data_IF_251560177243
#
_entry.id   IF_251560177243
#
_cell.length_a   1.000
_cell.length_b   1.000
_cell.length_c   1.000
_cell.angle_alpha   90.00
_cell.angle_beta   90.00
_cell.angle_gamma   90.00
#
_symmetry.space_group_name_H-M   'P 1'
#
loop_
_entity.id
_entity.type
_entity.pdbx_description
1 polymer ?
#
# COMPACT_ATOMS: atom_id res chain seq x y z
N UNK A 1 -41.88 33.43 -17.34
CA UNK A 1 -40.78 34.84 -16.80
C UNK A 1 -40.08 34.29 -15.47
N UNK A 2 -39.02 33.21 -15.52
CA UNK A 2 -38.35 32.93 -14.36
C UNK A 2 -36.65 32.67 -15.09
N UNK A 3 -35.83 33.75 -15.16
CA UNK A 3 -34.31 33.34 -15.39
C UNK A 3 -33.89 32.58 -14.49
N UNK A 4 -33.11 31.60 -14.97
CA UNK A 4 -31.94 30.41 -14.41
C UNK A 4 -30.97 30.66 -14.94
N UNK A 5 -30.04 31.73 -13.57
CA UNK A 5 -28.65 31.94 -13.18
C UNK A 5 -27.55 30.69 -13.74
N UNK A 6 -26.67 30.98 -15.09
CA UNK A 6 -25.90 29.95 -15.51
C UNK A 6 -24.27 30.16 -14.55
N UNK A 7 -24.61 29.64 -13.56
CA UNK A 7 -22.45 29.59 -12.78
C UNK A 7 -21.81 28.92 -13.63
N UNK A 8 -20.98 29.03 -14.26
CA UNK A 8 -19.92 28.67 -14.61
C UNK A 8 -18.55 28.75 -13.94
N UNK A 9 -19.10 27.43 -13.17
CA UNK A 9 -17.48 26.70 -12.59
C UNK A 9 -16.49 26.94 -13.12
N UNK A 10 -15.36 27.37 -13.03
CA UNK A 10 -14.03 27.75 -13.61
C UNK A 10 -13.10 26.77 -12.63
N UNK A 11 -11.67 26.22 -13.18
CA UNK A 11 -11.49 25.40 -12.37
C UNK A 11 -10.22 26.38 -11.64
N UNK A 12 -10.10 26.47 -10.57
CA UNK A 12 -8.77 26.94 -10.10
C UNK A 12 -7.49 26.15 -10.71
N UNK A 13 -6.92 26.31 -11.21
CA UNK A 13 -5.55 26.30 -11.62
C UNK A 13 -4.34 26.67 -10.63
N UNK A 14 -3.81 26.08 -9.37
CA UNK A 14 -3.08 26.10 -8.22
C UNK A 14 -1.57 25.52 -8.86
N UNK A 15 -0.46 26.27 -9.39
CA UNK A 15 0.54 26.11 -10.09
C UNK A 15 1.67 24.87 -8.83
N UNK A 16 2.15 23.85 -10.04
CA UNK A 16 3.09 23.14 -9.10
C UNK A 16 4.28 23.18 -8.46
N UNK A 17 4.31 24.49 -7.85
CA UNK A 17 5.17 25.20 -7.27
C UNK A 17 5.66 25.03 -5.96
N UNK A 18 4.41 24.39 -5.27
CA UNK A 18 4.47 24.33 -3.97
C UNK A 18 5.53 23.24 -3.63
N UNK A 19 5.92 22.17 -3.94
CA UNK A 19 6.85 21.09 -3.52
C UNK A 19 8.46 21.67 -4.03
N UNK A 20 8.46 22.46 -4.77
CA UNK A 20 9.94 22.66 -5.15
C UNK A 20 10.64 23.74 -3.78
N UNK A 21 9.36 24.68 -3.01
CA UNK A 21 9.86 25.52 -2.29
C UNK A 21 10.42 24.96 -1.43
N UNK A 22 9.89 23.79 -0.42
CA UNK A 22 10.14 23.02 0.64
C UNK A 22 11.55 22.82 0.86
N UNK A 23 12.61 22.75 -0.17
CA UNK A 23 13.58 22.15 -0.82
C UNK A 23 14.96 23.24 0.22
N UNK A 24 14.54 24.65 0.05
CA UNK A 24 15.33 25.95 0.47
C UNK A 24 15.74 26.46 1.50
N UNK A 25 14.23 25.73 2.67
CA UNK A 25 14.23 26.66 3.87
C UNK A 25 14.57 25.99 5.18
N UNK A 26 15.07 24.44 4.80
CA UNK A 26 15.16 23.75 5.94
C UNK A 26 16.87 23.86 6.41
N UNK A 27 16.91 24.92 7.30
CA UNK A 27 18.36 25.10 8.08
C UNK A 27 17.68 25.18 9.23
N UNK A 28 18.07 24.37 10.60
CA UNK A 28 17.54 24.24 12.14
C UNK A 28 17.95 25.14 12.46
N UNK A 29 16.74 25.64 12.82
CA UNK A 29 16.60 26.97 13.92
C UNK A 29 16.07 26.42 15.54
N UNK A 30 17.23 25.95 16.04
CA UNK A 30 17.31 26.39 17.64
C UNK A 30 16.32 27.16 17.64
N UNK A 31 15.02 26.75 18.51
CA UNK A 31 14.08 27.71 19.40
C UNK A 31 14.56 27.52 20.48
N UNK A 32 14.60 28.69 21.35
CA UNK A 32 14.64 28.75 23.00
C UNK A 32 13.43 27.57 23.63
N UNK A 33 14.43 27.07 24.89
CA UNK A 33 13.33 26.13 25.41
C UNK A 33 12.91 26.91 26.58
N UNK A 34 10.98 28.03 26.07
CA UNK A 34 10.74 28.06 27.69
C UNK A 34 8.97 28.27 27.10
N UNK A 35 7.94 27.85 27.72
CA UNK A 35 6.46 27.77 27.48
C UNK A 35 5.93 26.50 26.29
N UNK A 36 6.11 25.67 27.83
CA UNK A 36 5.18 24.15 27.50
C UNK A 36 3.47 24.32 28.75
N UNK A 37 2.38 24.64 27.70
CA UNK A 37 1.21 24.49 29.31
C UNK A 37 1.79 22.57 29.48
N UNK A 38 1.52 22.69 30.83
CA UNK A 38 1.33 21.53 31.85
C UNK A 38 -0.23 21.43 32.06
N UNK A 39 -0.67 20.35 31.30
CA UNK A 39 -1.71 19.54 32.43
C UNK A 39 -2.69 18.91 31.25
N UNK A 40 -1.77 17.52 30.62
CA UNK A 40 -3.06 16.48 30.85
C UNK A 40 -2.26 14.82 31.66
N UNK A 41 -3.39 14.70 32.59
CA UNK A 41 -2.68 13.47 33.23
C UNK A 41 -2.66 12.06 32.25
N UNK A 42 -1.80 11.42 32.20
CA UNK A 42 -1.94 10.32 31.75
C UNK A 42 -2.48 9.32 32.14
N UNK A 43 -3.44 8.33 31.73
CA UNK A 43 -4.40 7.18 32.47
C UNK A 43 -3.49 6.64 32.80
N UNK A 44 -3.58 5.64 33.99
CA UNK A 44 -3.41 5.02 35.33
C UNK A 44 -2.59 3.30 34.34
N UNK A 45 -1.36 3.68 33.98
CA UNK A 45 -0.34 2.34 33.77
C UNK A 45 -0.64 1.13 34.25
N UNK A 46 -1.39 0.04 33.94
CA UNK A 46 -1.33 -0.96 34.77
C UNK A 46 -0.18 -2.14 34.31
N UNK A 47 0.38 -1.91 36.08
CA UNK A 47 1.76 -2.67 35.52
C UNK A 47 1.79 -3.88 35.96
N UNK A 48 0.74 -4.67 35.71
CA UNK A 48 0.63 -6.33 35.85
C UNK A 48 0.88 -6.93 34.47
N UNK A 49 1.24 -6.38 33.56
CA UNK A 49 1.53 -7.76 32.19
C UNK A 49 2.64 -7.73 32.01
N UNK A 50 2.76 -8.98 31.57
CA UNK A 50 3.79 -9.88 31.38
C UNK A 50 4.89 -9.44 30.18
N UNK A 51 6.10 -9.22 30.22
CA UNK A 51 7.02 -8.29 29.28
C UNK A 51 6.57 -9.28 28.02
N UNK A 52 6.50 -8.59 26.77
CA UNK A 52 6.71 -9.01 24.86
C UNK A 52 7.48 -10.07 24.92
N UNK A 53 7.23 -11.13 24.30
CA UNK A 53 8.85 -12.30 24.35
C UNK A 53 9.71 -11.37 22.91
N UNK A 54 10.96 -11.55 23.58
CA UNK A 54 11.96 -10.87 23.48
C UNK A 54 12.01 -11.17 21.96
N UNK A 55 12.28 -9.64 20.56
CA UNK A 55 12.18 -9.73 19.60
C UNK A 55 13.14 -10.31 19.20
N UNK A 56 13.84 -11.50 18.21
CA UNK A 56 14.75 -12.00 17.55
C UNK A 56 15.70 -10.96 17.61
N UNK A 57 17.16 -11.10 18.27
CA UNK A 57 17.96 -10.11 18.19
C UNK A 57 18.67 -9.94 16.47
N UNK A 58 18.74 -8.69 16.50
CA UNK A 58 19.25 -8.44 15.38
C UNK A 58 20.06 -9.14 14.26
N UNK A 59 21.18 -10.05 15.35
CA UNK A 59 22.23 -10.68 14.53
C UNK A 59 21.62 -12.07 14.48
N UNK A 60 20.23 -12.76 14.79
CA UNK A 60 20.16 -14.00 14.49
C UNK A 60 18.80 -14.17 13.74
N UNK A 61 18.09 -12.72 13.32
CA UNK A 61 17.82 -12.44 11.59
C UNK A 61 18.51 -12.00 10.74
N UNK A 62 19.80 -11.69 11.07
CA UNK A 62 20.79 -10.96 10.21
C UNK A 62 21.25 -12.64 9.25
N UNK A 63 21.70 -13.73 10.22
CA UNK A 63 22.30 -15.00 10.21
C UNK A 63 21.13 -15.67 8.77
N UNK A 64 19.97 -15.52 8.99
CA UNK A 64 19.02 -16.24 8.64
C UNK A 64 18.59 -15.86 7.03
N UNK A 65 18.61 -14.47 7.28
CA UNK A 65 18.47 -13.91 5.75
C UNK A 65 19.57 -13.64 4.98
N UNK A 66 20.89 -13.52 5.19
CA UNK A 66 22.00 -13.60 4.23
C UNK A 66 22.15 -14.70 3.70
N UNK A 67 21.88 -16.07 4.35
CA UNK A 67 21.74 -17.18 3.89
C UNK A 67 20.32 -16.87 2.88
N UNK A 68 19.63 -16.59 2.36
CA UNK A 68 18.66 -16.67 2.28
C UNK A 68 18.45 -15.68 0.90
N UNK A 69 19.04 -14.32 1.04
CA UNK A 69 19.21 -13.49 -0.42
C UNK A 69 20.48 -14.18 -1.12
N UNK A 70 21.19 -15.08 -0.58
CA UNK A 70 22.20 -15.35 -1.79
C UNK A 70 21.75 -16.57 -2.29
N UNK A 71 20.34 -17.13 -1.86
CA UNK A 71 20.18 -18.71 -2.72
C UNK A 71 19.12 -18.60 -3.89
N UNK A 72 19.79 -19.46 -4.81
CA UNK A 72 18.67 -19.06 -6.78
C UNK A 72 17.46 -20.03 -5.89
N UNK A 73 16.27 -19.33 -5.58
CA UNK A 73 15.09 -20.26 -5.03
C UNK A 73 14.54 -20.62 -6.60
N UNK A 74 13.99 -22.39 -6.82
CA UNK A 74 13.37 -22.79 -8.28
C UNK A 74 11.93 -22.02 -7.80
N UNK A 75 11.50 -21.88 -8.92
CA UNK A 75 10.49 -21.13 -9.35
C UNK A 75 9.45 -22.58 -9.10
N UNK A 76 8.18 -22.38 -8.38
CA UNK A 76 7.24 -23.13 -8.00
C UNK A 76 6.56 -23.76 -9.25
N UNK A 77 6.15 -25.00 -9.20
CA UNK A 77 5.65 -25.55 -9.99
C UNK A 77 4.61 -25.12 -10.70
N UNK A 78 4.13 -25.19 -11.89
CA UNK A 78 2.49 -25.37 -12.14
C UNK A 78 1.19 -25.72 -10.82
N UNK A 79 1.56 -27.27 -10.45
CA UNK A 79 0.98 -27.84 -9.42
C UNK A 79 1.66 -27.71 -8.21
N UNK A 80 2.30 -27.38 -7.58
CA UNK A 80 2.54 -26.83 -6.35
C UNK A 80 1.41 -25.48 -5.99
N UNK A 81 1.64 -24.68 -7.00
CA UNK A 81 0.07 -23.07 -7.24
C UNK A 81 -1.12 -23.51 -6.92
N UNK A 82 -0.95 -24.69 -8.20
CA UNK A 82 -2.68 -24.75 -8.22
C UNK A 82 -3.19 -25.83 -6.77
N UNK A 83 -2.18 -26.59 -6.07
CA UNK A 83 -2.51 -27.27 -4.54
C UNK A 83 -2.81 -26.04 -3.46
N UNK A 84 -1.67 -25.04 -3.68
CA UNK A 84 -1.41 -23.73 -2.81
C UNK A 84 -3.41 -22.86 -3.04
N UNK A 85 -3.65 -23.12 -4.47
CA UNK A 85 -4.49 -22.15 -4.52
C UNK A 85 -5.81 -22.92 -3.78
N UNK A 86 -6.11 -24.28 -4.62
CA UNK A 86 -7.02 -25.32 -4.04
C UNK A 86 -6.97 -24.99 -2.11
N UNK A 87 -6.12 -25.64 -1.89
CA UNK A 87 -6.44 -25.90 -0.10
C UNK A 87 -6.53 -24.57 1.00
N UNK A 88 -6.09 -23.00 -0.15
CA UNK A 88 -6.44 -22.04 0.15
C UNK A 88 -7.71 -21.61 -0.02
N UNK A 89 -8.44 -22.13 -0.98
CA UNK A 89 -9.93 -21.52 -1.40
C UNK A 89 -10.67 -22.40 -0.56
N UNK A 90 -10.42 -23.87 -0.58
CA UNK A 90 -10.91 -24.85 0.62
C UNK A 90 -11.18 -24.42 2.53
N UNK A 91 -9.96 -23.71 2.25
CA UNK A 91 -9.59 -23.60 4.11
C UNK A 91 -10.35 -22.10 4.09
N UNK A 92 -9.78 -21.19 3.24
CA UNK A 92 -11.12 -19.85 3.38
C UNK A 92 -12.72 -20.31 3.33
N UNK A 93 -13.61 -20.96 2.36
CA UNK A 93 -14.47 -20.88 1.93
C UNK A 93 -14.92 -21.70 3.79
N UNK A 94 -14.03 -22.91 4.07
CA UNK A 94 -14.77 -23.14 5.48
C UNK A 94 -14.77 -21.76 6.37
N UNK A 95 -13.86 -21.19 7.01
CA UNK A 95 -13.76 -19.94 7.35
C UNK A 95 -14.95 -19.27 7.41
N UNK A 96 -15.58 -18.93 6.08
CA UNK A 96 -16.74 -18.06 5.51
C UNK A 96 -17.88 -18.68 5.92
N UNK A 97 -18.02 -20.10 5.80
CA UNK A 97 -19.07 -20.46 6.08
C UNK A 97 -19.79 -20.70 6.74
N UNK A 98 -18.97 -20.67 7.83
CA UNK A 98 -19.27 -20.74 9.61
C UNK A 98 -19.19 -19.28 10.05
N UNK A 99 -18.56 -18.19 8.87
CA UNK A 99 -18.79 -16.93 10.23
C UNK A 99 -19.73 -15.90 9.68
N UNK A 100 -20.39 -16.58 8.45
CA UNK A 100 -22.01 -15.43 8.06
C UNK A 100 -22.84 -15.76 6.81
N UNK A 101 -23.33 -15.70 6.33
CA UNK A 101 -24.44 -16.35 5.27
C UNK A 101 -24.14 -15.05 4.23
N UNK A 102 -23.96 -13.26 4.60
CA UNK A 102 -23.30 -12.34 3.93
C UNK A 102 -22.06 -12.34 3.28
N UNK A 103 -21.53 -12.70 3.90
CA UNK A 103 -19.98 -13.40 2.64
C UNK A 103 -20.44 -14.11 0.96
N UNK A 104 -21.34 -15.17 0.75
CA UNK A 104 -21.85 -15.51 -0.07
C UNK A 104 -22.65 -14.95 -1.02
N UNK A 105 -23.24 -13.86 -0.66
CA UNK A 105 -23.60 -12.42 -1.15
C UNK A 105 -22.92 -11.61 -1.10
N UNK A 106 -21.71 -10.98 -0.51
CA UNK A 106 -20.59 -10.28 -0.91
C UNK A 106 -19.86 -10.77 -2.33
N UNK A 107 -19.51 -12.52 -2.03
CA UNK A 107 -18.49 -13.19 -3.24
C UNK A 107 -19.88 -12.94 -4.43
N UNK A 108 -21.13 -13.33 -4.54
CA UNK A 108 -22.06 -13.26 -5.45
C UNK A 108 -21.71 -11.38 -6.19
N UNK A 109 -21.88 -10.42 -5.44
CA UNK A 109 -21.93 -8.78 -5.63
C UNK A 109 -20.20 -8.39 -6.75
N UNK A 110 -19.09 -9.61 -5.86
CA UNK A 110 -17.84 -9.23 -6.35
C UNK A 110 -17.92 -9.72 -7.80
N UNK A 111 -18.70 -11.01 -8.06
CA UNK A 111 -18.64 -11.51 -9.62
C UNK A 111 -19.33 -10.66 -10.20
N UNK A 112 -20.38 -9.75 -9.87
CA UNK A 112 -21.20 -9.03 -11.12
C UNK A 112 -20.03 -7.67 -10.95
N UNK A 113 -19.84 -7.22 -9.78
CA UNK A 113 -18.91 -6.14 -9.85
C UNK A 113 -17.84 -6.45 -10.94
N UNK A 114 -16.93 -7.79 -11.44
CA UNK A 114 -16.24 -8.36 -12.36
C UNK A 114 -16.66 -8.52 -13.62
N UNK A 115 -17.91 -9.12 -13.58
CA UNK A 115 -18.47 -9.30 -15.14
C UNK A 115 -18.67 -7.63 -15.57
N UNK A 116 -19.04 -6.26 -14.71
CA UNK A 116 -18.99 -5.11 -15.35
C UNK A 116 -18.51 -4.64 -15.68
N UNK A 117 -16.69 -4.46 -14.94
CA UNK A 117 -15.52 -4.07 -14.94
C UNK A 117 -14.69 -4.90 -16.17
N UNK A 118 -15.42 -5.91 -16.88
CA UNK A 118 -14.65 -6.97 -17.66
C UNK A 118 -13.93 -6.42 -18.72
N UNK A 119 -14.31 -5.13 -19.03
CA UNK A 119 -13.18 -5.06 -20.34
C UNK A 119 -12.05 -4.01 -19.75
N UNK A 120 -12.13 -3.70 -18.98
CA UNK A 120 -11.15 -2.95 -18.68
C UNK A 120 -9.99 -4.21 -18.00
N UNK A 121 -10.99 -4.99 -17.12
CA UNK A 121 -10.15 -6.25 -16.86
C UNK A 121 -9.23 -6.83 -17.75
N UNK A 122 -10.10 -6.92 -18.75
CA UNK A 122 -9.76 -8.01 -19.85
C UNK A 122 -8.40 -7.43 -20.48
N UNK A 123 -8.41 -5.67 -20.70
CA UNK A 123 -7.44 -4.93 -21.06
C UNK A 123 -5.87 -4.79 -19.85
N UNK A 124 -6.15 -4.88 -18.87
CA UNK A 124 -5.45 -5.06 -17.72
C UNK A 124 -4.90 -6.43 -17.53
N UNK A 125 -5.63 -7.37 -17.80
CA UNK A 125 -4.97 -8.62 -17.76
C UNK A 125 -4.13 -9.02 -19.47
N UNK A 126 -4.68 -8.56 -20.53
CA UNK A 126 -3.64 -8.77 -21.52
C UNK A 126 -2.42 -7.94 -21.19
N UNK A 127 -2.30 -6.57 -21.17
CA UNK A 127 -1.02 -6.01 -19.85
C UNK A 127 -0.38 -6.84 -19.57
N UNK A 128 -0.46 -7.20 -18.56
CA UNK A 128 0.15 -7.96 -17.33
C UNK A 128 0.32 -8.89 -18.01
N UNK A 129 -0.28 -9.41 -19.21
CA UNK A 129 0.66 -11.34 -19.42
C UNK A 129 1.23 -10.92 -20.87
N UNK A 130 1.88 -9.51 -21.46
CA UNK A 130 2.71 -9.15 -21.93
C UNK A 130 4.09 -9.18 -21.59
N UNK A 131 5.43 -9.32 -23.11
CA UNK A 131 6.45 -8.49 -22.46
C UNK A 131 7.07 -7.73 -21.85
N UNK A 132 5.68 -6.91 -21.42
CA UNK A 132 6.12 -5.63 -20.59
C UNK A 132 6.63 -5.75 -18.89
N UNK A 133 6.23 -6.94 -18.50
CA UNK A 133 6.10 -7.30 -17.12
C UNK A 133 6.66 -8.45 -16.83
N UNK A 134 8.02 -8.77 -15.86
CA UNK A 134 8.63 -9.59 -15.99
C UNK A 134 7.89 -10.11 -14.08
N UNK A 135 7.29 -11.74 -14.98
CA UNK A 135 6.40 -12.14 -13.51
C UNK A 135 6.98 -13.39 -12.60
N UNK A 136 7.06 -13.09 -11.54
CA UNK A 136 6.79 -14.27 -10.57
C UNK A 136 8.51 -14.25 -10.56
N UNK A 137 8.92 -13.62 -10.28
CA UNK A 137 10.87 -13.12 -9.49
C UNK A 137 10.74 -13.78 -8.27
N UNK A 138 11.22 -14.53 -7.81
CA UNK A 138 11.73 -15.23 -6.85
C UNK A 138 12.37 -14.27 -5.92
N UNK A 139 12.02 -14.15 -4.26
CA UNK A 139 12.72 -13.20 -3.63
C UNK A 139 12.61 -13.87 -2.08
N UNK A 140 12.53 -15.15 -2.08
CA UNK A 140 12.35 -15.55 -0.40
C UNK A 140 12.04 -17.80 -1.29
N UNK A 141 12.04 -18.50 0.41
CA UNK A 141 11.37 -19.53 0.11
C UNK A 141 10.34 -20.14 -0.20
N UNK A 142 9.01 -19.35 0.19
CA UNK A 142 7.68 -19.76 0.33
C UNK A 142 6.97 -19.32 -1.33
N UNK A 143 6.32 -20.11 -1.19
CA UNK A 143 5.07 -20.10 -2.82
C UNK A 143 5.01 -18.51 -3.03
N UNK A 144 4.51 -18.05 -2.33
CA UNK A 144 4.01 -16.42 -2.34
C UNK A 144 5.30 -15.23 -2.71
N UNK A 145 6.69 -15.78 -1.88
CA UNK A 145 7.65 -14.87 -2.02
C UNK A 145 8.56 -14.76 -3.36
N UNK A 146 7.05 -13.92 -4.04
CA UNK A 146 7.81 -13.59 -5.91
C UNK A 146 7.09 -12.35 -5.86
N UNK A 147 8.02 -11.87 -6.95
CA UNK A 147 7.93 -10.30 -7.34
C UNK A 147 7.28 -10.23 -8.84
N UNK A 148 6.61 -8.80 -9.29
CA UNK A 148 6.42 -8.92 -10.90
C UNK A 148 7.21 -7.51 -10.59
N UNK A 149 7.75 -7.34 -11.92
CA UNK A 149 8.63 -5.94 -12.54
C UNK A 149 7.92 -5.83 -13.53
N UNK A 150 7.81 -4.25 -13.44
CA UNK A 150 7.41 -3.36 -14.37
C UNK A 150 8.21 -2.69 -15.04
N UNK A 151 9.14 -2.85 -16.55
CA UNK A 151 10.44 -2.47 -16.78
C UNK A 151 9.47 -0.51 -17.35
N UNK A 152 10.28 0.28 -17.01
CA UNK A 152 10.05 1.58 -17.10
C UNK A 152 10.55 1.46 -19.04
N UNK A 153 9.92 2.86 -19.72
CA UNK A 153 9.90 2.93 -21.15
C UNK A 153 11.33 3.68 -20.86
N UNK A 154 12.46 2.83 -21.45
CA UNK A 154 14.31 3.87 -20.90
C UNK A 154 14.31 4.98 -21.57
N UNK A 155 14.74 6.16 -20.23
CA UNK A 155 14.95 6.81 -20.69
C UNK A 155 16.69 6.75 -21.09
N UNK A 156 17.37 6.80 -22.32
CA UNK A 156 18.63 6.27 -22.54
C UNK A 156 19.62 6.66 -21.74
N UNK A 157 19.80 6.03 -21.13
CA UNK A 157 21.39 6.04 -20.55
C UNK A 157 21.21 6.20 -18.61
N UNK A 158 19.99 6.30 -18.07
CA UNK A 158 20.12 6.60 -17.04
C UNK A 158 19.32 5.92 -16.32
N UNK A 159 19.53 5.53 -14.99
CA UNK A 159 18.66 4.96 -14.09
C UNK A 159 17.45 5.47 -13.86
N UNK A 160 16.77 4.48 -13.84
CA UNK A 160 15.33 4.82 -13.64
C UNK A 160 14.59 5.64 -12.15
N UNK A 161 14.65 6.06 -11.59
CA UNK A 161 13.24 5.99 -10.14
C UNK A 161 12.93 4.69 -9.94
N UNK A 162 12.70 4.47 -8.73
CA UNK A 162 12.03 3.07 -8.40
C UNK A 162 11.17 3.38 -7.44
N UNK A 163 9.70 2.83 -7.74
CA UNK A 163 8.95 2.60 -6.81
C UNK A 163 8.81 0.37 -6.43
N UNK A 164 8.47 0.51 -5.18
CA UNK A 164 8.03 -0.77 -4.78
C UNK A 164 6.93 -0.66 -3.92
N UNK A 165 5.70 -1.20 -4.57
CA UNK A 165 4.68 -1.04 -4.63
C UNK A 165 3.37 -2.32 -4.06
N UNK A 166 3.32 -2.21 -2.91
CA UNK A 166 2.90 -3.42 -1.72
C UNK A 166 1.14 -3.43 -2.20
N UNK A 167 0.53 -4.31 -2.51
CA UNK A 167 -0.76 -4.14 -2.98
C UNK A 167 -1.53 -4.39 -1.68
N UNK A 168 -2.51 -4.08 -1.51
CA UNK A 168 -3.92 -4.57 -0.85
C UNK A 168 -4.75 -5.55 -0.81
N UNK A 169 -5.90 -5.88 0.04
CA UNK A 169 -6.78 -7.33 -0.38
C UNK A 169 -7.27 -7.56 1.28
N UNK A 170 -7.54 -6.89 2.06
CA UNK A 170 -7.50 -7.23 3.09
C UNK A 170 -7.26 -8.35 4.26
N UNK A 171 -5.54 -8.64 3.82
CA UNK A 171 -5.02 -9.69 4.13
C UNK A 171 -5.49 -11.11 4.01
N UNK A 172 -6.43 -11.03 3.19
CA UNK A 172 -6.85 -12.68 2.84
C UNK A 172 -6.86 -12.77 1.12
N UNK A 173 -7.00 -11.65 0.31
CA UNK A 173 -6.86 -11.80 -0.96
C UNK A 173 -6.18 -10.97 -1.90
N UNK A 174 -4.92 -10.50 -1.24
CA UNK A 174 -3.78 -10.12 -1.49
C UNK A 174 -3.35 -10.19 -2.84
N UNK A 175 -2.67 -9.83 -3.84
CA UNK A 175 -1.93 -10.24 -4.90
C UNK A 175 -1.15 -9.23 -5.67
N UNK A 176 0.23 -9.59 -6.51
CA UNK A 176 0.64 -8.72 -7.07
C UNK A 176 0.36 -8.04 -8.24
N UNK A 177 -0.53 -8.72 -8.78
CA UNK A 177 -0.90 -8.38 -10.08
C UNK A 177 -2.15 -7.10 -9.88
N UNK A 178 -2.50 -6.78 -8.67
CA UNK A 178 -3.81 -5.71 -8.27
C UNK A 178 -2.89 -4.49 -8.84
N UNK A 179 -0.71 -3.74 -8.91
CA UNK A 179 -0.52 -3.30 -9.11
C UNK A 179 -0.67 -3.19 -10.66
N UNK A 180 -1.04 -3.98 -11.30
CA UNK A 180 -1.05 -3.63 -12.95
C UNK A 180 -1.11 -2.66 -13.72
N UNK A 181 -2.38 -1.83 -13.05
CA UNK A 181 -2.62 -0.71 -13.05
C UNK A 181 -1.74 0.57 -13.06
N UNK A 182 -1.40 0.97 -12.24
CA UNK A 182 -0.21 1.51 -11.56
C UNK A 182 1.10 1.19 -11.68
N UNK A 183 1.27 0.17 -11.93
CA UNK A 183 2.80 -0.11 -12.60
C UNK A 183 2.77 0.05 -13.76
N UNK A 184 1.84 -0.19 -14.63
CA UNK A 184 1.42 0.26 -15.86
C UNK A 184 1.97 2.03 -15.96
N UNK A 185 1.21 2.55 -15.33
CA UNK A 185 0.71 3.86 -15.44
C UNK A 185 2.34 4.49 -15.07
N UNK A 186 3.10 4.19 -13.85
CA UNK A 186 4.52 4.57 -13.53
C UNK A 186 5.67 4.24 -14.45
N UNK A 187 5.68 3.15 -15.07
CA UNK A 187 6.52 2.72 -15.93
C UNK A 187 5.85 2.98 -17.34
N UNK A 188 4.99 3.45 -17.99
CA UNK A 188 5.05 4.69 -19.23
C UNK A 188 5.37 5.77 -18.90
N UNK A 189 6.04 6.32 -17.57
CA UNK A 189 6.26 7.50 -17.42
C UNK A 189 8.07 7.71 -16.84
N UNK A 190 8.82 5.98 -16.93
CA UNK A 190 10.49 6.32 -16.57
C UNK A 190 10.61 5.82 -15.33
N UNK A 191 9.86 5.47 -14.60
CA UNK A 191 9.45 4.88 -13.54
C UNK A 191 9.70 2.91 -13.31
N UNK A 192 10.71 2.63 -12.56
CA UNK A 192 10.73 0.87 -12.42
C UNK A 192 9.91 0.39 -11.32
N UNK A 193 9.12 -0.20 -11.54
CA UNK A 193 8.03 -0.89 -10.47
C UNK A 193 8.38 -2.29 -10.26
N UNK A 194 8.27 -2.26 -9.09
CA UNK A 194 8.59 -3.79 -8.22
C UNK A 194 7.01 -3.73 -7.37
N UNK A 195 6.50 -4.78 -7.81
CA UNK A 195 5.18 -4.99 -7.80
C UNK A 195 5.48 -6.74 -6.31
N UNK A 196 5.98 -6.99 -5.46
CA UNK A 196 6.26 -8.27 -4.11
C UNK A 196 4.79 -8.62 -4.12
N UNK A 197 4.83 -10.08 -3.85
CA UNK A 197 3.41 -10.70 -3.24
C UNK A 197 4.19 -10.99 -1.91
N UNK A 198 3.01 -11.41 -0.74
CA UNK A 198 3.12 -11.87 0.70
C UNK A 198 2.20 -12.49 0.81
N UNK A 199 2.32 -13.70 2.01
CA UNK A 199 1.33 -14.59 2.19
C UNK A 199 0.10 -13.93 3.01
N UNK A 200 -0.72 -14.39 2.55
CA UNK A 200 -2.01 -13.76 3.36
C UNK A 200 -2.40 -15.09 4.41
N UNK A 201 -3.64 -14.50 5.61
CA UNK A 201 -4.55 -15.14 5.81
C UNK A 201 -5.04 -16.19 4.57
N UNK A 202 -5.51 -18.04 5.17
CA UNK A 202 -4.85 -18.53 6.40
C UNK A 202 -3.16 -18.79 6.33
N UNK A 203 -2.43 -18.06 5.75
CA UNK A 203 -1.00 -18.56 5.53
C UNK A 203 -0.47 -18.39 6.43
N UNK A 204 -0.38 -17.39 7.38
CA UNK A 204 -0.09 -16.51 8.06
C UNK A 204 -0.87 -15.58 8.67
N UNK A 205 -0.12 -15.08 10.04
CA UNK A 205 -0.62 -13.79 10.60
C UNK A 205 0.05 -12.74 10.18
N UNK A 206 -0.43 -11.43 10.95
CA UNK A 206 0.33 -10.02 10.16
C UNK A 206 1.08 -10.37 10.69
N UNK A 207 2.06 -10.64 11.20
CA UNK A 207 3.53 -10.48 11.55
C UNK A 207 4.44 -11.65 10.79
N UNK A 208 3.71 -12.90 10.05
CA UNK A 208 4.46 -13.10 9.20
C UNK A 208 4.49 -12.35 7.54
N UNK A 209 2.95 -12.00 7.97
CA UNK A 209 2.90 -10.39 6.26
C UNK A 209 3.83 -9.74 6.31
N UNK A 210 4.14 -8.63 7.70
CA UNK A 210 5.22 -8.11 7.53
C UNK A 210 6.29 -8.56 7.66
N UNK A 211 6.93 -9.67 7.60
CA UNK A 211 8.39 -10.20 7.36
C UNK A 211 8.03 -10.19 6.27
N UNK A 212 7.50 -11.16 5.36
CA UNK A 212 7.73 -11.60 3.75
C UNK A 212 7.97 -9.59 2.94
N UNK A 213 7.16 -9.02 4.02
CA UNK A 213 7.28 -7.27 3.12
C UNK A 213 8.58 -6.71 2.93
N UNK A 214 9.04 -6.88 4.24
CA UNK A 214 10.43 -6.66 4.87
C UNK A 214 11.22 -7.57 3.90
N UNK A 215 11.56 -8.52 4.28
CA UNK A 215 11.77 -9.60 3.25
C UNK A 215 12.14 -9.08 1.70
N UNK A 216 10.33 -8.92 0.80
CA UNK A 216 10.65 -8.34 -0.65
C UNK A 216 10.99 -6.79 -0.37
N UNK A 217 11.02 -5.93 0.51
CA UNK A 217 11.67 -4.36 0.42
C UNK A 217 13.16 -4.88 0.18
N UNK A 218 13.72 -5.06 1.07
CA UNK A 218 15.40 -5.83 0.88
C UNK A 218 15.78 -6.45 -0.36
N UNK A 219 14.97 -7.52 -0.73
CA UNK A 219 15.40 -7.95 -2.46
C UNK A 219 15.24 -6.82 -3.54
N UNK A 220 13.78 -6.00 -3.33
CA UNK A 220 13.87 -4.59 -4.40
C UNK A 220 14.58 -4.47 -4.33
N UNK A 221 15.59 -4.14 -2.92
CA UNK A 221 16.77 -3.04 -3.02
C UNK A 221 17.92 -3.42 -3.85
N UNK A 222 18.04 -4.38 -3.23
CA UNK A 222 19.24 -5.71 -3.66
C UNK A 222 19.01 -6.04 -5.47
N UNK A 223 18.04 -5.88 -5.85
CA UNK A 223 17.84 -6.05 -7.13
C UNK A 223 17.09 -5.04 -8.18
N UNK A 224 17.46 -3.77 -7.97
CA UNK A 224 17.09 -2.88 -8.64
C UNK A 224 18.10 -2.22 -9.47
N UNK A 225 19.15 -2.45 -9.79
CA UNK A 225 20.20 -2.00 -10.25
C UNK A 225 20.02 -3.02 -11.69
N UNK A 226 20.08 -4.27 -11.32
CA UNK A 226 19.66 -5.26 -12.26
C UNK A 226 18.37 -5.21 -13.13
N UNK A 227 17.36 -4.47 -13.06
CA UNK A 227 16.66 -4.12 -13.87
C UNK A 227 16.19 -2.90 -14.64
N UNK A 228 17.57 -2.25 -14.34
CA UNK A 228 18.14 -0.24 -14.52
C UNK A 228 17.31 0.60 -13.80
N UNK A 229 17.30 0.19 -12.37
CA UNK A 229 16.45 1.10 -11.10
C UNK A 229 17.87 1.91 -10.73
N UNK A 230 17.39 3.02 -10.14
CA UNK A 230 18.17 3.27 -9.08
C UNK A 230 17.81 3.02 -8.06
N UNK A 231 19.13 2.36 -7.33
CA UNK A 231 19.19 2.12 -5.49
C UNK A 231 19.16 3.06 -4.88
N UNK A 232 19.30 4.32 -5.08
CA UNK A 232 19.62 5.54 -4.31
C UNK A 232 18.31 6.10 -4.85
N UNK A 233 17.07 5.98 -5.40
CA UNK A 233 16.06 7.35 -5.56
C UNK A 233 15.02 6.01 -5.64
N UNK A 234 14.67 5.27 -4.64
CA UNK A 234 13.30 4.08 -4.08
C UNK A 234 12.15 4.89 -3.35
N UNK A 235 11.21 5.01 -3.94
CA UNK A 235 9.61 5.35 -3.01
C UNK A 235 8.94 3.90 -2.98
N UNK A 236 8.67 4.01 -1.48
CA UNK A 236 7.53 2.53 -0.99
C UNK A 236 6.21 2.88 -1.50
N UNK A 237 5.46 2.43 -1.88
CA UNK A 237 4.32 2.38 -1.80
C UNK A 237 3.36 0.96 -1.61
N UNK A 238 2.18 1.70 -1.07
CA UNK A 238 1.44 0.60 -0.06
C UNK A 238 -0.02 0.88 -0.38
N UNK A 239 -0.85 -0.43 -0.46
CA UNK A 239 -2.38 0.15 -0.74
C UNK A 239 -2.89 -0.76 0.33
N UNK A 240 -4.07 0.31 0.51
CA UNK A 240 -4.95 -1.15 2.07
C UNK A 240 -4.31 -1.54 3.05
N UNK A 241 -4.31 -2.73 2.96
CA UNK A 241 -3.33 -3.75 3.86
C UNK A 241 -1.79 -3.89 3.58
N UNK A 242 -1.68 -3.45 2.34
CA UNK A 242 0.15 -3.41 1.39
C UNK A 242 0.39 -1.58 2.28
N UNK A 243 -0.23 -1.16 2.82
CA UNK A 243 -0.06 0.29 2.88
C UNK A 243 0.00 0.30 4.81
N UNK A 244 -0.43 -0.60 5.55
CA UNK A 244 -0.97 -0.95 6.87
C UNK A 244 0.68 -2.00 6.81
N UNK A 245 0.70 -2.71 6.38
CA UNK A 245 1.48 -3.60 6.27
C UNK A 245 3.75 -2.44 5.96
N UNK A 246 3.71 -2.02 5.36
CA UNK A 246 4.74 -1.01 5.10
C UNK A 246 4.80 -0.29 6.16
N UNK A 247 3.26 0.42 6.34
CA UNK A 247 3.80 1.34 7.79
C UNK A 247 4.73 0.98 8.82
N UNK A 248 3.91 -0.57 9.06
CA UNK A 248 4.05 -1.52 10.12
C UNK A 248 5.90 -1.87 10.55
N UNK A 249 5.98 -1.98 8.94
CA UNK A 249 7.50 -2.37 8.87
C UNK A 249 8.52 -1.68 9.14
N UNK A 250 8.19 0.05 9.02
CA UNK A 250 8.77 0.95 8.99
C UNK A 250 9.18 1.66 10.56
N UNK A 251 7.94 1.27 11.43
CA UNK A 251 8.01 1.15 12.82
C UNK A 251 8.34 0.27 13.30
N UNK A 252 8.36 -0.42 12.96
CA UNK A 252 9.32 -1.76 14.05
C UNK A 252 9.96 -2.04 13.42
N UNK A 253 11.09 -1.31 12.44
CA UNK A 253 12.35 -1.38 12.21
C UNK A 253 12.51 -2.29 10.77
N UNK A 254 13.19 -2.44 10.03
CA UNK A 254 13.46 -3.23 9.05
C UNK A 254 14.81 -4.52 9.36
N UNK A 255 15.13 -5.28 8.86
CA UNK A 255 16.25 -6.73 9.04
C UNK A 255 17.34 -5.83 8.33
N UNK A 256 17.03 -6.06 7.21
CA UNK A 256 18.53 -5.97 5.89
C UNK A 256 18.82 -4.51 5.36
N UNK A 257 17.28 -3.57 6.08
CA UNK A 257 18.10 -2.55 4.70
C UNK A 257 16.96 -1.21 5.81
N UNK A 258 17.58 -0.02 5.94
CA UNK A 258 17.29 1.15 6.84
C UNK A 258 15.86 1.83 6.11
N UNK A 259 15.04 2.64 6.80
CA UNK A 259 13.76 3.56 6.29
C UNK A 259 14.49 4.25 5.44
N UNK A 260 15.82 5.20 6.06
CA UNK A 260 16.52 6.02 5.48
C UNK A 260 17.10 5.31 4.08
N UNK A 261 17.22 4.41 3.69
CA UNK A 261 17.35 3.43 2.10
C UNK A 261 16.01 4.35 1.24
N UNK A 262 14.52 4.72 1.40
CA UNK A 262 14.01 5.34 0.90
C UNK A 262 14.12 6.49 0.86
N UNK A 263 13.59 6.65 -0.48
CA UNK A 263 13.30 8.60 -0.44
C UNK A 263 11.86 9.01 -0.04
N UNK A 264 10.98 7.79 -0.34
CA UNK A 264 9.71 8.14 0.55
C UNK A 264 8.91 7.31 0.63
N UNK A 265 7.76 7.31 1.80
CA UNK A 265 6.71 6.18 1.49
C UNK A 265 5.72 6.86 1.41
N UNK A 266 4.78 6.25 0.41
CA UNK A 266 3.15 6.54 0.33
C UNK A 266 2.29 5.08 0.56
N UNK A 267 1.27 6.21 1.13
CA UNK A 267 0.44 5.04 2.08
C UNK A 267 -1.66 5.61 1.22
N UNK A 268 -1.54 4.52 0.71
CA UNK A 268 -3.24 4.56 -0.36
C UNK A 268 -4.13 3.73 1.33
N UNK A 269 -4.96 4.60 1.11
CA UNK A 269 -6.00 4.29 2.00
C UNK A 269 -5.81 3.09 3.21
N UNK A 270 -4.60 3.58 3.80
CA UNK A 270 -3.92 2.49 4.81
C UNK A 270 -5.10 2.51 6.31
N UNK A 271 -5.59 1.36 6.68
CA UNK A 271 -5.74 0.81 8.13
C UNK A 271 -5.03 1.09 9.02
N UNK A 272 -4.49 1.92 9.59
CA UNK A 272 -3.49 2.48 10.29
C UNK A 272 -4.14 1.57 12.04
N UNK A 273 -5.08 2.22 12.35
CA UNK A 273 -5.62 1.59 13.52
C UNK A 273 -6.26 0.58 13.63
N UNK A 274 -6.15 -0.96 13.68
CA UNK A 274 -6.55 -1.77 13.82
C UNK A 274 -7.80 -2.59 14.85
N UNK A 275 -7.83 -1.71 16.13
CA UNK A 275 -9.21 -1.79 16.73
C UNK A 275 -10.12 -0.85 16.48
N UNK A 276 -9.58 0.31 15.64
CA UNK A 276 -11.11 1.00 15.38
C UNK A 276 -11.59 1.02 14.31
N UNK A 277 -10.94 -0.45 13.41
CA UNK A 277 -11.31 -0.08 12.33
C UNK A 277 -11.91 -1.73 12.24
N UNK A 278 -11.67 -2.62 13.45
CA UNK A 278 -12.28 -4.23 13.51
C UNK A 278 -13.77 -4.21 13.65
N UNK A 279 -14.06 -2.88 14.38
CA UNK A 279 -15.55 -2.80 14.76
C UNK A 279 -16.55 -2.71 13.14
N UNK A 280 -16.06 -1.94 12.64
CA UNK A 280 -16.70 -1.53 11.57
C UNK A 280 -16.68 -3.09 10.53
N UNK A 281 -15.31 -3.55 10.41
CA UNK A 281 -15.11 -4.69 9.53
C UNK A 281 -16.22 -6.11 9.43
N UNK A 282 -16.54 -6.15 11.15
CA UNK A 282 -17.15 -7.20 11.75
C UNK A 282 -18.95 -6.95 11.39
N UNK A 283 -18.95 -5.48 11.37
CA UNK A 283 -20.37 -5.49 10.82
C UNK A 283 -20.14 -5.23 9.31
N UNK A 284 -19.42 -5.52 8.71
CA UNK A 284 -19.70 -6.48 7.29
C UNK A 284 -18.88 -7.42 6.93
N UNK A 285 -18.93 -8.37 7.40
CA UNK A 285 -19.43 -9.94 7.67
C UNK A 285 -17.82 -10.61 8.33
N UNK A 286 -17.09 -9.41 8.22
CA UNK A 286 -15.92 -9.81 8.81
C UNK A 286 -15.47 -10.73 9.62
N UNK A 287 -15.62 -12.33 10.09
CA UNK A 287 -15.39 -13.09 11.07
C UNK A 287 -14.78 -12.82 12.50
N UNK A 288 -14.91 -12.73 13.33
CA UNK A 288 -14.16 -12.90 14.35
C UNK A 288 -13.06 -13.81 14.42
N UNK A 289 -13.04 -14.98 14.20
CA UNK A 289 -12.08 -16.28 13.94
C UNK A 289 -11.06 -16.02 12.87
N UNK A 290 -11.42 -15.22 11.94
CA UNK A 290 -10.35 -14.42 11.13
C UNK A 290 -9.31 -12.83 11.35
N UNK A 291 -10.41 -12.36 12.06
CA UNK A 291 -9.48 -10.97 12.70
C UNK A 291 -8.50 -11.63 13.91
N UNK A 292 -8.94 -12.57 14.85
CA UNK A 292 -8.21 -13.40 15.85
C UNK A 292 -6.79 -14.31 15.04
N UNK A 293 -6.94 -14.56 13.86
CA UNK A 293 -5.81 -15.21 13.16
C UNK A 293 -4.97 -14.31 12.77
N UNK A 294 -5.54 -13.37 12.22
CA UNK A 294 -4.43 -12.36 11.55
C UNK A 294 -3.48 -11.71 12.50
N UNK A 295 -4.51 -11.27 13.40
CA UNK A 295 -4.18 -10.10 14.94
C UNK A 295 -3.93 -10.77 16.01
N UNK A 296 -4.36 -11.43 16.25
CA UNK A 296 -4.56 -12.54 18.15
C UNK A 296 -5.90 -11.56 18.34
N UNK A 297 -6.00 -11.23 19.73
CA UNK A 297 -6.56 -10.64 20.52
C UNK A 297 -6.42 -8.60 20.36
N UNK A 298 -6.86 -8.45 21.62
CA UNK A 298 -6.96 -6.48 21.33
C UNK A 298 -5.64 -6.19 21.57
N UNK A 299 -4.85 -6.91 22.20
CA UNK A 299 -3.88 -6.22 23.07
C UNK A 299 -2.78 -6.65 21.31
N UNK A 300 -2.71 -7.89 20.41
CA UNK A 300 -2.22 -8.16 19.34
C UNK A 300 -2.60 -7.05 18.04
N UNK A 301 -4.15 -6.61 18.09
CA UNK A 301 -4.46 -5.62 17.30
C UNK A 301 -3.93 -4.05 17.77
N UNK A 302 -3.74 -4.05 18.91
CA UNK A 302 -2.96 -2.64 19.32
C UNK A 302 -1.72 -2.74 18.96
N UNK A 303 -0.55 -3.54 18.90
CA UNK A 303 0.41 -4.33 18.34
C UNK A 303 0.82 -4.14 17.25
N UNK A 304 -0.39 -4.37 16.22
CA UNK A 304 -0.13 -4.63 15.02
C UNK A 304 -0.77 -2.78 14.43
N UNK A 305 -0.98 -2.24 15.08
CA UNK A 305 -1.46 -1.02 14.66
C UNK A 305 -0.34 0.11 14.12
N UNK A 306 -0.13 0.93 13.26
CA UNK A 306 0.96 1.77 12.75
C UNK A 306 0.55 3.07 13.86
N UNK A 307 -0.69 3.92 13.89
CA UNK A 307 -0.77 4.47 14.94
C UNK A 307 -0.48 4.35 16.23
N UNK A 308 -0.77 3.71 17.00
CA UNK A 308 -0.17 3.20 18.17
C UNK A 308 1.04 3.03 18.26
N UNK A 309 1.94 2.64 17.21
CA UNK A 309 3.53 2.27 17.43
C UNK A 309 3.79 3.69 17.35
N UNK A 310 3.45 4.59 16.59
CA UNK A 310 3.97 5.85 16.15
C UNK A 310 3.87 6.72 17.48
N UNK A 311 2.71 6.42 18.40
CA UNK A 311 2.48 7.22 19.32
C UNK A 311 3.02 6.83 20.42
N UNK A 312 4.29 5.87 20.13
CA UNK A 312 4.56 5.47 21.25
C UNK A 312 6.29 5.04 21.30
N UNK A 313 6.59 5.61 19.67
CA UNK A 313 8.04 5.97 19.21
C UNK A 313 8.79 6.90 20.38
N UNK A 314 9.87 6.69 20.22
CA UNK A 314 10.46 7.60 21.23
C UNK A 314 11.39 8.35 19.96
N UNK A 315 12.05 7.91 19.06
CA UNK A 315 13.29 8.11 18.05
C UNK A 315 12.94 7.16 16.81
N UNK A 316 12.46 7.73 15.92
CA UNK A 316 12.38 6.97 14.85
C UNK A 316 13.31 7.47 13.22
N UNK A 317 14.10 7.22 12.88
CA UNK A 317 14.16 7.75 11.67
C UNK A 317 13.41 7.42 10.06
N UNK A 318 12.80 7.57 10.13
CA UNK A 318 11.71 7.52 8.84
C UNK A 318 11.51 8.62 7.59
N UNK A 319 11.43 8.01 6.23
CA UNK A 319 11.35 9.01 4.85
C UNK A 319 10.19 9.93 4.85
N UNK A 320 10.40 10.71 4.29
CA UNK A 320 9.10 11.95 4.05
C UNK A 320 7.34 10.98 3.64
N UNK A 321 6.85 11.18 4.02
CA UNK A 321 5.40 10.59 3.98
C UNK A 321 4.14 10.97 3.29
N UNK A 322 3.63 10.80 2.16
CA UNK A 322 2.42 11.06 1.44
C UNK A 322 1.16 10.28 1.94
N UNK A 323 0.23 10.10 2.31
CA UNK A 323 -0.68 9.47 3.26
C UNK A 323 -2.21 10.19 2.33
N UNK A 324 -2.87 9.22 1.14
CA UNK A 324 -3.52 9.50 0.21
C UNK A 324 -4.80 8.95 1.19
N UNK A 325 -6.20 8.80 0.47
CA UNK A 325 -7.30 8.33 1.24
C UNK A 325 -8.40 9.24 0.36
N UNK A 326 -9.29 8.36 0.30
CA UNK A 326 -11.21 8.33 -0.26
C UNK A 326 -11.95 9.00 0.99
N UNK A 327 -12.34 10.01 0.43
CA UNK A 327 -13.52 10.65 1.61
C UNK A 327 -14.80 9.42 2.54
N UNK A 328 -14.96 9.00 1.27
CA UNK A 328 -16.52 7.97 0.91
C UNK A 328 -15.71 6.57 1.05
N UNK A 329 -14.41 6.47 1.40
CA UNK A 329 -14.18 5.15 1.76
C UNK A 329 -15.03 4.37 3.20
N UNK A 330 -15.41 3.45 3.24
CA UNK A 330 -16.14 2.66 4.26
C UNK A 330 -15.15 1.08 4.50
N UNK A 331 -14.23 0.89 3.82
CA UNK A 331 -13.03 -0.14 4.33
C UNK A 331 -12.04 0.46 5.44
N UNK A 332 -11.51 1.28 5.16
CA UNK A 332 -10.76 2.08 5.85
C UNK A 332 -11.11 3.14 5.92
N UNK A 333 -11.35 4.00 7.47
CA UNK A 333 -11.94 5.24 7.30
C UNK A 333 -10.64 6.10 7.15
N UNK A 334 -11.28 7.32 6.72
CA UNK A 334 -9.94 8.57 6.00
C UNK A 334 -9.30 8.80 7.70
N UNK A 335 -10.60 9.44 8.55
CA UNK A 335 -10.06 9.28 10.28
C UNK A 335 -8.57 9.05 10.49
N UNK A 336 -8.46 7.54 10.06
CA UNK A 336 -7.44 6.20 10.59
C UNK A 336 -5.85 7.22 9.99
N UNK A 337 -6.38 7.75 9.00
CA UNK A 337 -4.76 8.53 7.87
C UNK A 337 -4.65 9.40 8.66
N UNK A 338 -6.11 10.32 8.74
CA UNK A 338 -5.40 11.59 9.96
C UNK A 338 -4.90 11.73 11.04
N UNK A 339 -4.90 10.51 11.86
CA UNK A 339 -4.78 10.05 13.07
C UNK A 339 -3.29 9.43 13.50
N UNK A 340 -3.03 8.99 12.18
CA UNK A 340 -1.74 8.45 12.02
C UNK A 340 -0.78 9.58 11.40
N UNK A 341 -1.37 10.47 10.67
CA UNK A 341 -0.26 11.72 10.43
C UNK A 341 0.04 12.80 11.38
N UNK A 342 -1.25 12.67 12.38
CA UNK A 342 -1.09 13.73 13.53
C UNK A 342 0.20 12.70 14.33
N UNK A 343 0.22 11.47 14.71
CA UNK A 343 0.98 10.94 15.28
C UNK A 343 2.10 10.60 14.73
N UNK A 344 2.41 10.81 13.13
CA UNK A 344 3.76 11.20 12.72
C UNK A 344 4.18 12.34 12.87
N UNK A 345 3.52 13.48 12.68
CA UNK A 345 3.74 14.67 12.84
C UNK A 345 4.58 15.13 14.13
N UNK A 346 3.51 14.55 15.49
CA UNK A 346 4.51 14.30 16.86
C UNK A 346 5.54 13.78 16.92
N UNK A 347 5.89 12.58 16.10
CA UNK A 347 7.01 12.30 16.21
C UNK A 347 8.32 13.06 15.18
N UNK A 348 8.13 14.59 14.47
CA UNK A 348 8.52 15.00 14.02
C UNK A 348 9.18 15.03 12.17
N UNK A 349 7.78 13.74 11.92
CA UNK A 349 8.30 12.69 10.90
C UNK A 349 7.47 14.02 9.52
N UNK A 350 8.20 14.18 8.22
CA UNK A 350 7.69 14.89 7.31
C UNK A 350 6.71 14.51 6.72
N UNK A 351 5.12 14.54 7.15
CA UNK A 351 3.86 13.69 6.62
C UNK A 351 3.43 14.91 5.77
N UNK A 352 2.55 14.19 4.66
CA UNK A 352 1.65 15.12 4.02
C UNK A 352 0.23 14.55 3.90
N UNK A 353 -1.37 14.49 3.73
CA UNK A 353 -2.11 14.00 3.56
C UNK A 353 -2.50 15.06 2.29
N UNK A 354 -3.48 13.78 1.65
CA UNK A 354 -4.41 14.60 0.41
C UNK A 354 -5.33 14.01 0.93
N UNK A 355 -7.11 14.11 0.74
CA UNK A 355 -7.74 13.14 0.62
C UNK A 355 -8.64 13.64 -0.29
N UNK A 356 -8.84 12.37 -1.22
CA UNK A 356 -9.92 12.78 -2.25
C UNK A 356 -11.66 13.03 -2.17
N UNK A 357 -11.97 13.82 -2.56
CA UNK A 357 -13.75 13.70 -1.99
C UNK A 357 -14.37 12.90 -2.97
N UNK A 358 -15.59 12.30 -1.94
CA UNK A 358 -15.81 11.20 -2.59
C UNK A 358 -15.78 9.57 -3.36
N UNK A 359 -14.58 9.77 -3.48
CA UNK A 359 -13.60 8.49 -3.39
C UNK A 359 -13.88 7.49 -2.48
N UNK A 360 -14.53 6.48 -3.08
CA UNK A 360 -14.37 5.35 -2.01
C UNK A 360 -12.87 4.13 -1.75
N UNK A 361 -13.08 2.89 -1.75
CA UNK A 361 -11.91 2.45 -0.96
C UNK A 361 -11.31 2.04 -2.36
N UNK A 362 -11.51 1.62 -3.37
CA UNK A 362 -11.05 0.71 -4.59
C UNK A 362 -11.14 1.90 -5.45
N UNK A 363 -11.65 3.20 -5.48
CA UNK A 363 -11.97 3.63 -6.37
C UNK A 363 -10.61 4.30 -6.83
N UNK A 364 -9.13 4.90 -5.81
CA UNK A 364 -8.22 4.95 -6.22
C UNK A 364 -7.35 4.05 -7.48
N UNK A 365 -7.24 2.50 -7.13
CA UNK A 365 -6.05 2.05 -7.84
C UNK A 365 -7.47 1.09 -8.82
N UNK A 366 -8.35 1.29 -8.98
CA UNK A 366 -9.41 0.41 -9.94
C UNK A 366 -10.65 1.35 -10.75
N UNK A 367 -11.86 2.22 -10.14
CA UNK A 367 -12.63 2.47 -11.02
C UNK A 367 -12.12 3.60 -11.35
N UNK A 368 -11.22 4.52 -11.19
CA UNK A 368 -10.59 5.88 -11.50
C UNK A 368 -9.77 5.62 -12.33
N UNK A 369 -9.09 4.68 -12.16
CA UNK A 369 -8.11 4.15 -13.33
C UNK A 369 -9.09 3.75 -14.84
N UNK A 370 -9.80 2.96 -14.20
CA UNK A 370 -10.82 1.97 -15.52
C UNK A 370 -11.65 3.40 -15.84
N UNK A 371 -11.60 4.44 -15.41
CA UNK A 371 -12.90 5.70 -16.46
C UNK A 371 -11.71 6.43 -16.72
N UNK A 372 -10.56 6.05 -16.71
CA UNK A 372 -9.37 6.55 -17.29
C UNK A 372 -9.23 8.48 -16.56
N UNK A 373 -9.78 8.22 -15.13
CA UNK A 373 -9.17 9.47 -13.94
C UNK A 373 -7.75 9.06 -13.50
N UNK A 374 -6.74 9.76 -14.00
CA UNK A 374 -5.35 9.40 -13.70
C UNK A 374 -4.89 10.03 -12.42
N UNK A 375 -5.90 10.61 -11.53
CA UNK A 375 -4.99 11.53 -10.53
C UNK A 375 -4.61 10.96 -9.44
N UNK A 376 -4.55 9.53 -9.38
CA UNK A 376 -3.74 8.98 -8.53
C UNK A 376 -2.41 8.48 -8.42
N UNK A 377 -2.67 8.33 -10.15
CA UNK A 377 -0.88 8.19 -10.88
C UNK A 377 0.02 9.41 -11.24
N UNK A 378 -1.14 10.99 -11.31
CA UNK A 378 -0.33 11.86 -10.95
C UNK A 378 0.25 12.34 -10.09
N UNK A 379 -0.51 11.78 -9.18
CA UNK A 379 0.06 12.53 -7.57
C UNK A 379 1.55 11.22 -6.88
N UNK A 380 1.39 10.22 -7.65
CA UNK A 380 2.63 9.17 -7.07
C UNK A 380 3.30 9.60 -7.91
N UNK A 381 3.46 10.14 -9.46
CA UNK A 381 4.49 10.61 -9.98
C UNK A 381 5.24 11.81 -9.34
N UNK A 382 4.61 12.93 -9.07
CA UNK A 382 4.79 14.16 -8.47
C UNK A 382 5.60 13.40 -7.11
N UNK A 383 5.03 13.27 -6.42
CA UNK A 383 5.93 12.15 -4.98
C UNK A 383 7.49 11.87 -5.85
N UNK A 384 7.41 11.15 -6.60
CA UNK A 384 8.38 10.65 -7.09
C UNK A 384 9.60 11.39 -7.51
N UNK A 385 8.99 12.39 -8.18
CA UNK A 385 9.72 13.74 -9.29
C UNK A 385 9.73 14.77 -8.01
N UNK A 386 9.40 14.71 -6.65
CA UNK A 386 10.02 15.54 -5.80
C UNK A 386 10.68 14.95 -4.13
N UNK A 387 11.10 13.54 -4.33
CA UNK A 387 11.97 13.15 -3.74
C UNK A 387 13.33 12.76 -4.15
N UNK A 388 13.07 12.03 -5.42
CA UNK A 388 13.97 11.30 -6.36
C UNK A 388 14.68 12.08 -6.85
N UNK A 389 15.96 11.79 -7.29
CA UNK A 389 16.69 12.74 -8.36
C UNK A 389 16.58 11.82 -9.57
N UNK A 390 16.54 12.13 -11.33
CA UNK A 390 16.32 11.62 -12.20
C UNK A 390 15.31 12.12 -13.06
N UNK A 391 15.30 11.64 -13.52
CA UNK A 391 14.14 11.32 -14.94
C UNK A 391 13.07 11.11 -14.84
N UNK A 392 12.09 11.89 -14.21
CA UNK A 392 10.75 10.98 -14.52
C UNK A 392 9.59 11.81 -15.72
N UNK A 393 9.69 11.62 -16.51
CA UNK A 393 8.22 11.94 -17.27
C UNK A 393 7.17 12.63 -17.20
N UNK A 394 6.88 13.99 -17.18
CA UNK A 394 5.42 14.33 -16.77
C UNK A 394 4.27 13.68 -17.16
N UNK A 395 3.61 13.97 -15.95
CA UNK A 395 2.69 12.90 -16.37
C UNK A 395 1.59 13.60 -17.84
N UNK A 396 1.38 12.81 -18.78
CA UNK A 396 0.70 12.89 -19.88
C UNK A 396 -1.03 12.27 -19.79
N UNK A 397 -2.15 12.90 -20.06
CA UNK A 397 -3.59 12.17 -20.33
C UNK A 397 -3.32 11.09 -21.39
N UNK A 398 -2.40 12.06 -22.64
CA UNK A 398 -2.38 11.05 -24.13
C UNK A 398 -1.31 9.70 -23.76
N UNK A 399 -0.84 9.42 -22.47
CA UNK A 399 0.10 8.24 -22.66
C UNK A 399 -1.02 7.11 -23.44
N UNK A 400 -0.27 6.62 -24.15
CA UNK A 400 -1.02 5.13 -24.74
C UNK A 400 -1.54 3.94 -23.25
N UNK A 401 -2.83 3.90 -23.08
CA UNK A 401 -2.97 2.79 -22.57
C UNK A 401 -3.21 3.05 -21.74
N UNK A 402 -3.58 4.28 -21.06
CA UNK A 402 -3.73 4.72 -19.58
C UNK A 402 -5.34 5.87 -19.32
N UNK A 403 -5.60 5.86 -21.11
CA UNK A 403 -7.26 6.71 -21.07
C UNK A 403 -8.59 5.15 -20.37
N UNK A 404 -9.43 5.77 -20.62
CA UNK A 404 -10.24 4.94 -20.55
C UNK A 404 -10.83 3.48 -21.11
N UNK A 405 -10.66 2.62 -19.96
CA UNK A 405 -10.84 1.52 -19.90
C UNK A 405 -12.01 0.54 -20.21
N UNK A 406 -12.44 1.68 -19.38
CA UNK A 406 -14.39 0.95 -19.19
C UNK A 406 -15.14 2.09 -19.27
N UNK A 407 -16.76 2.08 -19.95
CA UNK A 407 -17.76 2.81 -19.98
C UNK A 407 -18.15 3.26 -19.01
N UNK A 408 -18.01 4.25 -18.47
CA UNK A 408 -18.23 5.10 -17.06
C UNK A 408 -20.04 4.26 -16.69
N UNK A 409 -20.52 4.23 -17.14
CA UNK A 409 -21.95 3.40 -17.16
C UNK A 409 -21.84 2.03 -16.56
N UNK A 410 -20.78 1.68 -16.89
CA UNK A 410 -20.58 -0.35 -16.44
C UNK A 410 -19.66 0.15 -14.84
N UNK A 411 -18.96 0.79 -15.01
CA UNK A 411 -18.66 1.29 -13.80
C UNK A 411 -19.58 1.66 -12.51
N UNK A 412 -20.20 2.58 -12.80
CA UNK A 412 -20.93 2.71 -12.12
C UNK A 412 -22.41 1.39 -11.68
N UNK A 413 -22.44 0.63 -12.32
CA UNK A 413 -23.39 -0.64 -11.95
C UNK A 413 -22.84 -1.52 -11.15
N UNK A 414 -21.05 -1.73 -11.86
CA UNK A 414 -20.20 -2.35 -11.17
C UNK A 414 -20.07 -1.87 -9.46
N UNK A 415 -20.11 -0.48 -9.22
CA UNK A 415 -19.67 0.22 -7.54
C UNK A 415 -21.25 -0.01 -6.81
N UNK A 416 -22.52 -0.39 -7.58
CA UNK A 416 -23.43 -0.72 -6.76
C UNK A 416 -23.04 -1.97 -6.50
N UNK A 417 -22.08 -2.80 -6.91
CA UNK A 417 -22.44 -4.28 -6.48
C UNK A 417 -21.08 -4.26 -5.80
N UNK A 418 -20.25 -3.48 -5.68
CA UNK A 418 -19.37 -3.10 -4.59
C UNK A 418 -19.21 -3.69 -3.36
N UNK A 419 -18.98 -4.74 -2.80
CA UNK A 419 -19.05 -4.97 -1.26
C UNK A 419 -18.35 -4.25 -0.40
N UNK A 420 -17.35 -4.09 -0.68
CA UNK A 420 -16.38 -2.99 0.04
C UNK A 420 -16.23 -1.89 -0.13
#
# INVERSE_FOLDING_TARGET
MLSVVNASWQPDSAPAATFKAVRRAAKPKTMPAQQRPRSRTPPPTDRTKSPLPPTPTRQARRLWLTSSLTQSFKTPSRWEQTILVVKMTLRLTWMTVRGSPLWVVNFIRLILYALFCAPALARSIRYYFSGAVDRSLRYGPKVRHTADVYRPIAIRGEKAPTVIFVSGGAWVIGYKAWASLTGRALAAHGVLVFAPDYRNCPQCDVHGMASDVDLSIGWCLEKCEEYGGDRDNVVLVGQSAGAHLCALVLLRGAVNWQPTDLRGFVGISGPYHVPATAAHWRARGFGQAMLDFIFGDEAGMLLASPSYLAARAEEVELPPMLLLHGTADKSATAQSTLDFAAALEDLGVDVHTKLYEGWTHTDPILERPFAGDQRLHRDLLEAVAAWCDGPVAAFSDETPGLGRLCPQVLIELGRRCMPF
#
